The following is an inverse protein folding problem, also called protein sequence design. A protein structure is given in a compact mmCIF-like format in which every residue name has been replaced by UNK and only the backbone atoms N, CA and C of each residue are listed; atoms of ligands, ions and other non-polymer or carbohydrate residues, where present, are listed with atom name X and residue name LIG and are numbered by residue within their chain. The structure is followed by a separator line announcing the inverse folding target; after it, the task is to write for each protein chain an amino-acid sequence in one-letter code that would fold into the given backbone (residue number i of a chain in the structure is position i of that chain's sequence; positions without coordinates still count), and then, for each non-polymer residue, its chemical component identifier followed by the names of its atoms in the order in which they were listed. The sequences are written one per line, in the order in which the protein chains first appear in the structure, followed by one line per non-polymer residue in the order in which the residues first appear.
data_IF_219275489032
#
_entry.id   IF_219275489032
#
_cell.length_a   1.000
_cell.length_b   1.000
_cell.length_c   1.000
_cell.angle_alpha   90.00
_cell.angle_beta   90.00
_cell.angle_gamma   90.00
#
_symmetry.space_group_name_H-M   'P 1'
#
loop_
_entity.id
_entity.type
_entity.pdbx_description
1 polymer ?
#
# COMPACT_ATOMS: atom_id res chain seq x y z
N UNK A 1 36.48 28.32 -56.11
CA UNK A 1 35.18 28.26 -55.28
C UNK A 1 35.24 26.64 -54.48
N UNK A 2 35.55 27.12 -53.08
CA UNK A 2 36.08 25.80 -52.16
C UNK A 2 34.24 26.04 -51.37
N UNK A 3 33.80 24.30 -51.34
CA UNK A 3 32.52 23.92 -50.97
C UNK A 3 33.24 23.53 -49.40
N UNK A 4 32.97 24.00 -48.21
CA UNK A 4 33.25 23.34 -46.99
C UNK A 4 31.47 22.89 -46.67
N UNK A 5 32.26 21.23 -46.42
CA UNK A 5 30.88 20.52 -45.90
C UNK A 5 31.15 20.30 -44.56
N UNK A 6 29.55 21.12 -43.27
CA UNK A 6 30.14 20.60 -42.25
C UNK A 6 29.49 19.86 -42.03
N UNK A 7 29.49 18.50 -41.57
CA UNK A 7 28.57 17.77 -41.00
C UNK A 7 28.78 17.51 -39.69
N UNK A 8 27.72 18.06 -39.23
CA UNK A 8 26.67 17.85 -37.71
C UNK A 8 27.08 16.21 -37.84
N UNK A 9 27.68 15.86 -36.65
CA UNK A 9 27.29 14.71 -35.50
C UNK A 9 26.39 14.82 -35.03
N UNK A 10 25.06 14.12 -35.45
CA UNK A 10 24.08 14.28 -33.97
C UNK A 10 24.06 13.00 -32.85
N UNK A 11 24.77 13.59 -32.18
CA UNK A 11 25.01 12.58 -31.09
C UNK A 11 23.34 12.34 -30.35
N UNK A 12 23.17 11.35 -30.31
CA UNK A 12 22.13 10.50 -29.75
C UNK A 12 22.56 10.46 -28.65
N UNK A 13 21.87 11.04 -27.27
CA UNK A 13 22.05 10.95 -26.05
C UNK A 13 21.32 9.55 -25.43
N UNK A 14 21.20 8.20 -25.31
CA UNK A 14 20.35 7.64 -25.24
C UNK A 14 20.22 7.73 -24.12
N UNK A 15 19.27 7.94 -23.06
CA UNK A 15 18.71 8.11 -22.36
C UNK A 15 17.99 7.31 -21.66
N UNK A 16 19.04 5.82 -20.99
CA UNK A 16 18.56 4.77 -20.53
C UNK A 16 17.44 5.03 -19.55
N UNK A 17 16.16 4.98 -19.69
CA UNK A 17 15.04 4.55 -18.69
C UNK A 17 16.02 3.40 -17.56
N UNK A 18 16.04 3.72 -16.67
CA UNK A 18 16.16 2.98 -15.82
C UNK A 18 15.24 2.24 -14.89
N UNK A 19 14.24 1.11 -15.30
CA UNK A 19 13.65 0.34 -15.20
C UNK A 19 13.72 0.36 -13.73
N UNK A 20 12.31 0.78 -12.82
CA UNK A 20 12.41 0.41 -11.64
C UNK A 20 11.99 -1.10 -11.58
N UNK A 21 12.77 -1.71 -10.44
CA UNK A 21 12.87 -3.02 -10.48
C UNK A 21 11.56 -3.10 -9.31
N UNK A 22 10.53 -3.34 -9.58
CA UNK A 22 9.42 -3.88 -8.50
C UNK A 22 10.12 -5.46 -8.07
N UNK A 23 10.05 -5.46 -6.99
CA UNK A 23 10.08 -6.71 -6.48
C UNK A 23 8.52 -7.34 -5.48
N UNK A 24 7.88 -8.51 -5.94
CA UNK A 24 6.89 -9.00 -5.28
C UNK A 24 7.46 -9.20 -3.77
N UNK A 25 6.37 -8.75 -2.88
CA UNK A 25 6.14 -9.04 -1.56
C UNK A 25 5.19 -10.38 -1.18
N UNK A 26 4.59 -10.59 -2.29
CA UNK A 26 3.38 -11.90 -2.51
C UNK A 26 4.32 -12.79 -3.24
N UNK A 27 4.46 -14.15 -3.01
CA UNK A 27 4.97 -15.00 -4.00
C UNK A 27 3.78 -15.86 -4.57
N UNK A 28 2.28 -15.71 -4.60
CA UNK A 28 1.01 -15.97 -5.65
C UNK A 28 0.95 -17.56 -5.32
N UNK A 29 1.68 -18.14 -4.59
CA UNK A 29 1.77 -19.48 -4.11
C UNK A 29 1.38 -20.08 -2.42
N UNK A 30 1.74 -19.10 -1.71
CA UNK A 30 1.77 -19.50 -0.15
C UNK A 30 2.20 -17.99 0.51
N UNK A 31 2.21 -18.60 1.75
CA UNK A 31 2.47 -17.19 2.76
C UNK A 31 3.98 -17.55 3.11
N UNK A 32 5.25 -17.34 2.30
CA UNK A 32 6.70 -17.31 2.56
C UNK A 32 6.70 -15.94 2.47
N UNK A 33 6.73 -15.81 3.91
CA UNK A 33 7.53 -14.44 4.28
C UNK A 33 6.34 -13.26 4.98
N UNK A 34 5.75 -13.94 5.15
CA UNK A 34 4.51 -13.19 6.19
C UNK A 34 4.63 -13.68 7.09
N UNK A 35 3.25 -13.53 8.11
CA UNK A 35 3.25 -14.03 9.65
C UNK A 35 1.50 -13.71 9.89
N UNK A 36 0.77 -14.40 10.62
CA UNK A 36 -0.32 -14.79 10.74
C UNK A 36 -0.44 -14.10 12.50
N UNK A 37 -1.35 -12.94 12.53
CA UNK A 37 -1.14 -11.92 14.19
C UNK A 37 -2.42 -12.30 14.05
N UNK A 38 -2.93 -13.48 14.71
CA UNK A 38 -4.62 -13.48 15.40
C UNK A 38 -4.99 -14.36 14.89
N UNK A 39 -6.34 -14.82 15.07
CA UNK A 39 -7.23 -16.03 15.10
C UNK A 39 -8.10 -15.79 13.03
N UNK A 40 -7.82 -15.25 13.06
CA UNK A 40 -8.22 -14.90 11.60
C UNK A 40 -7.51 -16.09 10.35
N UNK A 41 -8.14 -16.38 9.44
CA UNK A 41 -7.71 -17.09 7.92
C UNK A 41 -7.20 -16.37 6.76
N UNK A 42 -5.89 -16.69 7.01
CA UNK A 42 -4.95 -16.45 5.61
C UNK A 42 -4.51 -17.36 4.47
N UNK A 43 -5.08 -17.14 3.35
CA UNK A 43 -4.44 -18.55 2.77
C UNK A 43 -4.41 -18.05 1.10
N UNK A 44 -3.60 -19.03 0.10
CA UNK A 44 -3.73 -18.71 -1.07
C UNK A 44 -5.20 -19.24 -1.76
N UNK A 45 -5.61 -19.05 -2.50
CA UNK A 45 -6.35 -19.80 -3.58
C UNK A 45 -6.36 -18.90 -4.76
N UNK A 46 -6.36 -19.35 -5.48
CA UNK A 46 -6.30 -19.05 -7.31
C UNK A 46 -5.33 -17.91 -7.13
N UNK A 47 -3.93 -17.99 -6.78
CA UNK A 47 -3.00 -17.07 -6.46
C UNK A 47 -3.29 -15.75 -6.01
N UNK A 48 -4.13 -15.73 -5.57
CA UNK A 48 -4.67 -14.35 -5.29
C UNK A 48 -4.90 -14.86 -3.32
N UNK A 49 -4.26 -13.36 -2.12
CA UNK A 49 -4.37 -14.13 -1.08
C UNK A 49 -5.19 -13.49 -0.70
N UNK A 50 -6.03 -14.46 0.23
CA UNK A 50 -7.62 -14.35 0.41
C UNK A 50 -7.33 -14.57 2.24
N UNK A 51 -8.87 -13.30 2.40
CA UNK A 51 -8.84 -13.61 3.87
C UNK A 51 -10.29 -13.72 4.65
N UNK A 52 -10.38 -14.13 5.79
CA UNK A 52 -11.56 -14.47 6.21
C UNK A 52 -11.96 -14.25 7.70
N UNK A 53 -12.92 -13.49 8.25
CA UNK A 53 -12.91 -13.41 9.57
C UNK A 53 -12.68 -14.48 10.72
N UNK A 54 -11.94 -14.64 11.77
CA UNK A 54 -11.88 -15.53 12.67
C UNK A 54 -12.93 -15.94 13.50
N UNK A 55 -13.02 -17.65 14.30
CA UNK A 55 -14.00 -17.63 14.96
C UNK A 55 -14.25 -16.34 16.21
N UNK A 56 -13.69 -15.72 16.13
CA UNK A 56 -13.83 -14.89 17.32
C UNK A 56 -13.87 -13.43 17.09
N UNK A 57 -14.33 -13.61 15.95
CA UNK A 57 -14.60 -12.15 15.11
C UNK A 57 -14.02 -11.00 15.89
N UNK A 58 -12.65 -11.38 15.93
CA UNK A 58 -11.74 -10.11 16.42
C UNK A 58 -10.49 -9.69 15.38
N UNK A 59 -9.93 -8.74 15.27
CA UNK A 59 -9.21 -7.96 14.56
C UNK A 59 -7.66 -9.19 14.18
N UNK A 60 -7.34 -9.24 13.19
CA UNK A 60 -6.48 -9.71 12.94
C UNK A 60 -5.50 -9.29 11.74
N UNK A 61 -4.22 -9.34 11.33
CA UNK A 61 -3.12 -9.14 11.13
C UNK A 61 -2.33 -10.22 9.89
N UNK A 62 -1.91 -9.91 8.85
CA UNK A 62 -0.73 -10.45 8.34
C UNK A 62 0.57 -9.83 7.76
N UNK A 63 1.18 -9.84 8.66
CA UNK A 63 2.11 -9.20 8.33
C UNK A 63 3.65 -9.90 7.57
N UNK A 64 3.96 -8.84 7.15
CA UNK A 64 5.46 -9.21 6.33
C UNK A 64 6.68 -9.34 7.38
N UNK A 65 7.70 -10.61 7.36
CA UNK A 65 8.23 -10.56 8.13
C UNK A 65 9.79 -9.91 8.01
N UNK A 66 9.26 -8.95 7.35
CA UNK A 66 10.57 -7.42 7.02
C UNK A 66 10.30 -6.44 7.45
N UNK A 67 11.26 -5.63 7.98
CA UNK A 67 10.85 -3.96 7.91
C UNK A 67 11.21 -3.41 6.33
N UNK A 68 10.07 -2.09 6.17
CA UNK A 68 10.71 -1.16 5.56
C UNK A 68 10.55 -0.08 5.39
N UNK A 69 11.55 0.10 5.44
CA UNK A 69 11.56 2.22 5.33
C UNK A 69 11.32 3.12 4.46
N UNK A 70 11.35 3.46 3.17
CA UNK A 70 10.98 4.11 2.51
C UNK A 70 10.66 2.94 1.28
N UNK A 71 9.65 3.22 0.74
CA UNK A 71 9.52 2.22 -0.31
C UNK A 71 7.91 2.40 -0.99
N UNK A 72 7.84 2.28 -2.22
CA UNK A 72 6.26 2.65 -3.26
C UNK A 72 5.81 0.75 -3.46
N UNK A 73 4.64 0.84 -2.38
CA UNK A 73 4.09 -0.66 -2.43
C UNK A 73 2.83 -0.49 -3.64
N UNK A 74 2.60 -0.96 -4.44
CA UNK A 74 1.48 -1.72 -5.38
C UNK A 74 0.60 -2.65 -4.97
N UNK A 75 -0.66 -2.73 -4.79
CA UNK A 75 -1.53 -4.11 -4.75
C UNK A 75 -3.03 -3.37 -5.60
N UNK A 76 -3.43 -5.10 -5.37
CA UNK A 76 -5.01 -5.12 -5.71
C UNK A 76 -5.33 -5.55 -4.74
N UNK A 77 -6.70 -5.47 -4.78
CA UNK A 77 -7.68 -5.71 -3.14
C UNK A 77 -8.85 -5.81 -4.10
N UNK A 78 -9.89 -6.74 -3.62
CA UNK A 78 -11.09 -6.65 -3.75
C UNK A 78 -11.79 -6.75 -2.16
N UNK A 79 -13.04 -6.24 -2.05
CA UNK A 79 -13.79 -6.22 -1.23
C UNK A 79 -14.96 -7.31 -1.70
N UNK A 80 -15.35 -8.54 -0.82
CA UNK A 80 -16.26 -9.36 -0.89
C UNK A 80 -17.62 -8.73 -0.01
N UNK A 81 -17.19 -8.25 1.06
CA UNK A 81 -18.02 -8.04 2.09
C UNK A 81 -17.95 -6.62 2.52
N UNK A 82 -18.77 -6.06 3.47
CA UNK A 82 -18.80 -5.03 3.97
C UNK A 82 -17.56 -4.34 5.50
N UNK A 83 -16.84 -5.38 5.05
CA UNK A 83 -15.54 -5.18 6.45
C UNK A 83 -14.25 -4.12 5.86
N UNK A 84 -14.17 -3.82 7.08
CA UNK A 84 -13.37 -2.61 7.43
C UNK A 84 -11.59 -3.72 7.20
N UNK A 85 -10.77 -2.42 6.32
CA UNK A 85 -9.05 -3.72 6.41
C UNK A 85 -8.73 -2.55 6.28
N UNK A 86 -7.21 -2.56 5.75
CA UNK A 86 -6.42 -1.77 5.44
C UNK A 86 -4.51 -1.83 5.27
N UNK A 87 -4.05 -1.31 4.48
CA UNK A 87 -2.86 -1.42 4.57
C UNK A 87 -2.14 -0.87 5.61
N UNK A 88 -1.23 -1.07 6.39
CA UNK A 88 -0.48 -1.03 7.74
C UNK A 88 1.02 -0.66 7.21
N UNK A 89 1.44 0.27 7.56
CA UNK A 89 3.00 0.73 6.88
C UNK A 89 3.62 1.36 7.88
N UNK A 90 5.45 1.00 8.16
CA UNK A 90 6.04 0.92 9.11
C UNK A 90 5.56 0.16 10.75
N UNK A 91 5.32 -0.71 10.64
CA UNK A 91 4.07 -0.78 12.06
C UNK A 91 4.69 -2.31 12.45
N UNK A 92 4.75 -2.46 13.87
CA UNK A 92 4.79 -3.41 14.95
C UNK A 92 3.62 -3.58 15.19
N UNK A 93 3.92 -5.06 15.85
CA UNK A 93 2.58 -6.10 16.86
C UNK A 93 3.19 -6.38 17.77
N UNK A 94 2.27 -6.54 19.07
CA UNK A 94 2.66 -6.92 20.23
C UNK A 94 1.13 -7.40 20.59
N UNK A 95 0.88 -9.42 20.54
CA UNK A 95 -0.33 -10.11 19.81
C UNK A 95 -0.85 -9.38 18.86
N UNK A 96 -2.06 -9.21 18.96
CA UNK A 96 -2.81 -8.60 18.38
C UNK A 96 -3.74 -6.76 18.29
N UNK A 97 -2.48 -5.92 19.27
CA UNK A 97 -2.28 -4.35 19.30
C UNK A 97 -1.32 -4.21 18.40
N UNK A 98 -1.59 -4.11 16.92
CA UNK A 98 -0.66 -3.11 16.08
C UNK A 98 -0.35 -1.59 16.79
N UNK A 99 0.62 -1.46 16.15
CA UNK A 99 0.98 0.22 16.39
C UNK A 99 1.91 0.45 15.06
N UNK A 100 1.44 1.65 14.29
CA UNK A 100 1.30 2.02 13.13
C UNK A 100 0.65 2.85 12.79
N UNK A 101 0.67 3.37 11.27
CA UNK A 101 -0.13 3.51 10.16
C UNK A 101 -0.90 3.44 9.08
N UNK A 102 -2.17 2.92 8.72
CA UNK A 102 -2.75 2.50 7.84
C UNK A 102 -3.13 3.29 7.08
N UNK A 103 -2.94 2.91 5.29
CA UNK A 103 -4.04 3.09 4.50
C UNK A 103 -4.91 2.82 4.57
N UNK A 104 -6.10 3.04 4.76
CA UNK A 104 -7.94 2.42 4.74
C UNK A 104 -7.96 1.86 3.70
N UNK A 105 -8.84 0.50 3.45
CA UNK A 105 -9.47 0.09 2.58
C UNK A 105 -11.03 -0.51 3.06
N UNK A 106 -11.86 0.58 3.16
CA UNK A 106 -13.37 -0.02 3.67
C UNK A 106 -14.88 0.59 2.96
N UNK A 107 -15.43 0.39 3.05
CA UNK A 107 -16.80 0.50 2.61
C UNK A 107 -16.79 1.62 1.63
N UNK A 108 -17.98 2.37 0.66
CA UNK A 108 -18.20 3.73 0.27
C UNK A 108 -18.63 4.30 1.61
N UNK A 109 -18.18 5.62 1.52
CA UNK A 109 -18.11 6.74 2.48
C UNK A 109 -17.72 6.20 3.62
N UNK A 110 -16.31 5.39 3.73
CA UNK A 110 -15.54 4.87 5.26
C UNK A 110 -14.29 5.36 4.96
N UNK A 111 -13.70 6.07 3.60
CA UNK A 111 -12.53 7.11 3.45
C UNK A 111 -11.07 6.39 2.92
N UNK A 112 -11.70 5.14 2.00
CA UNK A 112 -10.70 3.94 1.72
C UNK A 112 -9.33 5.46 1.20
N UNK A 113 -8.30 5.27 1.08
CA UNK A 113 -7.19 5.59 0.79
C UNK A 113 -6.38 6.62 1.84
N UNK A 114 -7.46 7.06 2.54
CA UNK A 114 -6.85 8.14 3.90
C UNK A 114 -6.19 7.27 5.01
N UNK A 115 -5.43 7.96 5.67
CA UNK A 115 -4.27 7.41 6.46
C UNK A 115 -4.95 7.85 7.99
N UNK A 116 -4.80 6.36 8.76
CA UNK A 116 -5.54 6.58 9.96
C UNK A 116 -3.91 5.80 11.12
N UNK A 117 -3.95 6.33 12.40
CA UNK A 117 -2.99 5.57 13.23
C UNK A 117 -4.05 5.35 14.11
N UNK A 118 -3.83 3.91 14.65
CA UNK A 118 -3.88 2.58 15.38
C UNK A 118 -3.67 3.02 16.34
N UNK A 119 -4.36 2.83 17.64
CA UNK A 119 -3.77 3.09 19.05
C UNK A 119 -2.92 4.39 19.17
N UNK A 120 -3.04 5.19 18.41
CA UNK A 120 -2.44 6.73 18.04
C UNK A 120 -3.54 7.84 17.86
N UNK A 121 -3.02 9.12 16.69
CA UNK A 121 -4.02 9.75 16.79
C UNK A 121 -5.18 9.75 16.12
N UNK A 122 -5.52 8.56 15.88
CA UNK A 122 -6.65 8.40 14.89
C UNK A 122 -6.52 8.67 13.22
N UNK A 123 -7.57 9.27 12.87
CA UNK A 123 -7.51 10.01 11.61
C UNK A 123 -6.23 11.17 11.26
N UNK A 124 -5.73 11.30 10.28
CA UNK A 124 -4.32 11.78 10.24
C UNK A 124 -5.03 12.50 8.81
N UNK A 125 -5.55 12.34 8.05
CA UNK A 125 -5.85 12.56 6.74
C UNK A 125 -7.00 11.71 6.09
N UNK A 126 -8.25 12.15 6.15
CA UNK A 126 -9.77 11.86 5.10
C UNK A 126 -9.51 11.87 3.29
N UNK A 127 -9.43 11.33 2.51
CA UNK A 127 -9.62 11.53 1.25
C UNK A 127 -10.79 12.64 1.11
N UNK A 128 -10.59 13.57 0.15
CA UNK A 128 -12.00 14.83 -0.02
C UNK A 128 -13.11 13.91 -0.12
N UNK A 129 -14.58 14.32 -0.20
CA UNK A 129 -15.35 13.80 -0.05
C UNK A 129 -15.56 13.02 -1.48
N UNK A 130 -15.23 13.96 -2.79
CA UNK A 130 -15.44 13.55 -4.32
C UNK A 130 -14.76 12.73 -4.57
N UNK A 131 -13.55 12.39 -3.47
CA UNK A 131 -13.04 11.24 -4.16
C UNK A 131 -13.44 10.03 -3.90
N UNK A 132 -14.05 9.96 -2.97
CA UNK A 132 -14.72 8.60 -2.32
C UNK A 132 -15.55 7.89 -3.35
N UNK A 133 -15.71 8.36 -4.86
CA UNK A 133 -16.17 7.73 -5.77
C UNK A 133 -15.22 6.82 -6.93
N UNK A 134 -14.11 7.12 -6.41
CA UNK A 134 -13.42 6.00 -7.00
C UNK A 134 -12.76 4.33 -6.41
N UNK A 135 -13.92 4.19 -5.67
CA UNK A 135 -13.60 3.08 -4.94
C UNK A 135 -14.81 2.12 -5.65
N UNK A 136 -14.96 1.33 -6.04
CA UNK A 136 -15.17 0.47 -7.15
C UNK A 136 -15.56 -0.88 -6.12
N UNK A 137 -16.41 -1.04 -5.27
CA UNK A 137 -17.23 -2.14 -4.43
C UNK A 137 -17.28 -3.44 -5.45
N UNK A 138 -16.91 -4.85 -4.85
CA UNK A 138 -17.38 -5.84 -5.32
C UNK A 138 -16.68 -6.23 -6.28
N UNK A 139 -15.37 -5.21 -6.83
CA UNK A 139 -15.08 -5.38 -7.92
C UNK A 139 -13.08 -5.15 -7.28
N UNK A 140 -12.11 -5.74 -8.35
CA UNK A 140 -10.68 -5.08 -8.23
C UNK A 140 -10.46 -3.93 -8.48
N UNK A 141 -9.39 -3.12 -7.51
CA UNK A 141 -9.02 -1.81 -7.13
C UNK A 141 -7.55 -2.05 -6.89
N UNK A 142 -6.82 -0.90 -7.71
CA UNK A 142 -5.58 -0.90 -7.53
C UNK A 142 -5.13 0.18 -6.68
N UNK A 143 -4.42 0.29 -5.57
CA UNK A 143 -3.87 1.25 -4.61
C UNK A 143 -2.63 1.12 -4.97
N UNK A 144 -2.45 1.86 -4.53
CA UNK A 144 -0.44 2.38 -5.01
C UNK A 144 -0.23 3.39 -3.67
N UNK A 145 0.72 3.20 -2.98
CA UNK A 145 1.24 3.76 -1.41
C UNK A 145 2.37 4.32 -1.71
N UNK A 146 2.89 5.27 -1.73
CA UNK A 146 4.39 6.10 -1.57
C UNK A 146 4.75 6.10 -0.46
N UNK A 147 5.65 5.74 -0.01
CA UNK A 147 6.15 6.68 1.36
C UNK A 147 7.76 6.52 1.41
N UNK A 148 8.16 8.03 1.44
CA UNK A 148 9.60 8.42 1.01
C UNK A 148 9.34 9.69 2.26
N UNK A 149 10.13 9.32 3.50
CA UNK A 149 10.89 10.21 3.76
C UNK A 149 9.80 10.11 5.29
N UNK A 150 9.72 11.55 5.56
CA UNK A 150 8.04 12.11 6.40
C UNK A 150 7.09 12.13 5.31
N UNK A 151 6.71 11.92 4.05
CA UNK A 151 5.15 11.93 2.91
C UNK A 151 5.19 10.37 2.75
N UNK A 152 3.68 10.84 3.00
CA UNK A 152 3.08 9.71 2.48
C UNK A 152 1.65 9.83 1.54
N UNK A 153 2.04 9.24 0.11
CA UNK A 153 1.14 9.22 -1.18
C UNK A 153 0.22 8.47 -1.44
N UNK A 154 -1.16 7.87 -1.21
CA UNK A 154 -1.88 7.13 -1.71
C UNK A 154 -2.67 7.79 -3.05
N UNK A 155 -2.18 6.20 -3.85
CA UNK A 155 -3.77 6.60 -5.20
C UNK A 155 -4.58 4.88 -5.10
N UNK A 156 -5.71 5.47 -5.31
CA UNK A 156 -6.91 4.42 -5.96
C UNK A 156 -7.43 4.26 -7.28
N UNK A 157 -7.25 3.27 -8.17
CA UNK A 157 -6.91 3.30 -9.66
C UNK A 157 -7.08 4.57 -10.11
N UNK A 158 -5.36 5.01 -9.68
CA UNK A 158 -4.74 6.09 -10.46
C UNK A 158 -5.09 7.45 -9.88
N UNK A 159 -6.09 7.51 -9.59
CA UNK A 159 -6.78 8.81 -8.83
C UNK A 159 -5.93 9.30 -7.67
N UNK A 160 -5.25 10.15 -7.33
CA UNK A 160 -4.67 10.81 -6.27
C UNK A 160 -5.72 10.47 -4.58
N UNK A 161 -5.35 10.00 -3.44
CA UNK A 161 -6.28 10.44 -2.22
C UNK A 161 -5.94 11.10 -1.74
N UNK A 162 -4.61 10.82 -0.62
CA UNK A 162 -4.55 11.82 -0.28
C UNK A 162 -2.55 12.15 -0.33
N UNK A 163 -2.07 13.43 -0.07
CA UNK A 163 -0.69 13.77 0.51
C UNK A 163 -0.83 14.05 1.73
N UNK A 164 0.23 13.29 2.32
CA UNK A 164 0.35 13.81 3.93
C UNK A 164 2.02 13.76 4.19
N UNK A 165 2.00 15.06 4.97
CA UNK A 165 3.19 14.98 5.36
C UNK A 165 3.76 15.26 6.93
N UNK A 166 4.51 13.89 7.77
CA UNK A 166 4.63 13.69 9.32
C UNK A 166 5.73 13.48 9.78
N UNK A 167 6.64 14.25 10.29
CA UNK A 167 7.80 13.81 11.01
C UNK A 167 7.66 12.30 11.80
N UNK A 168 6.44 11.84 12.38
CA UNK A 168 6.50 11.23 12.96
C UNK A 168 6.41 9.91 12.25
N UNK A 169 5.98 9.78 11.19
CA UNK A 169 5.65 8.75 10.24
C UNK A 169 7.33 8.92 9.69
N UNK A 170 7.95 9.68 9.55
CA UNK A 170 9.23 9.77 8.90
C UNK A 170 10.20 8.68 9.65
N UNK A 171 10.21 8.92 11.07
CA UNK A 171 10.81 8.55 12.14
C UNK A 171 10.77 6.97 11.90
N UNK A 172 9.79 6.38 11.10
CA UNK A 172 8.96 5.16 11.29
C UNK A 172 9.60 4.00 10.86
N UNK A 173 9.79 2.88 10.91
CA UNK A 173 10.43 1.72 10.30
C UNK A 173 9.88 0.88 10.86
N UNK A 174 9.40 -0.86 10.14
CA UNK A 174 8.49 -1.74 10.42
C UNK A 174 7.73 -2.50 8.93
N UNK A 175 7.27 -3.44 9.43
CA UNK A 175 6.51 -4.28 8.49
C UNK A 175 5.29 -3.54 7.81
N UNK A 176 5.06 -4.24 6.75
CA UNK A 176 3.80 -3.97 6.22
C UNK A 176 2.52 -4.93 6.64
N UNK A 177 1.62 -4.65 6.96
CA UNK A 177 0.44 -5.46 7.75
C UNK A 177 -0.60 -5.26 6.89
N UNK A 178 -1.36 -6.52 6.68
CA UNK A 178 -3.13 -6.65 5.88
C UNK A 178 -3.89 -6.55 6.87
N UNK A 179 -5.15 -5.94 7.61
CA UNK A 179 -6.03 -6.10 8.20
C UNK A 179 -7.13 -6.62 7.38
N UNK A 180 -7.64 -7.31 9.00
CA UNK A 180 -9.42 -7.74 8.69
C UNK A 180 -9.68 -7.81 10.21
#
# INVERSE_FOLDING_TARGET
MKRLLLLYSLMLLSAGSFAQNFKPIFNGKDLTGWTNNGTEKWYVSNKELVCESGPDKQYGYLSTTKNYKNFELTLQFKQEANGNSGVFIRSTIDGTKISGWQVEVAPENLHTGGIYESYGRGWLIQPKPEDEKWLKMGKWNTMKILVDGDEITSWLNGHKMVYFKDEKIGKGEGFIALQI
#
